data_IF_412234109684
#
_entry.id   IF_412234109684
#
_cell.length_a   1.000
_cell.length_b   1.000
_cell.length_c   1.000
_cell.angle_alpha   90.00
_cell.angle_beta   90.00
_cell.angle_gamma   90.00
#
_symmetry.space_group_name_H-M   'P 1'
#
loop_
_entity.id
_entity.type
_entity.pdbx_description
1 polymer ?
#
# COMPACT_ATOMS: atom_id res chain seq x y z
N UNK A 1 83.47 -74.09 -36.54
CA UNK A 1 83.71 -75.17 -37.12
C UNK A 1 82.00 -75.74 -37.55
N UNK A 2 81.85 -75.31 -38.84
CA UNK A 2 80.66 -76.04 -39.71
C UNK A 2 79.08 -76.68 -38.78
N UNK A 3 78.00 -76.20 -39.23
CA UNK A 3 77.47 -76.86 -40.20
C UNK A 3 76.52 -78.07 -39.48
N UNK A 4 75.27 -78.00 -39.38
CA UNK A 4 74.21 -78.53 -40.70
C UNK A 4 72.51 -78.08 -40.48
N UNK A 5 72.20 -76.89 -40.92
CA UNK A 5 71.23 -77.42 -42.17
C UNK A 5 69.92 -78.15 -41.06
N UNK A 6 69.03 -77.66 -41.92
CA UNK A 6 67.83 -77.97 -42.72
C UNK A 6 66.75 -79.28 -42.42
N UNK A 7 65.81 -79.32 -42.78
CA UNK A 7 64.24 -79.09 -43.80
C UNK A 7 62.86 -79.03 -42.94
N UNK A 8 62.26 -77.99 -42.39
CA UNK A 8 60.57 -78.00 -43.33
C UNK A 8 60.07 -78.95 -43.20
N UNK A 9 58.66 -78.74 -42.94
CA UNK A 9 57.76 -79.58 -42.97
C UNK A 9 57.11 -80.84 -42.50
N UNK A 10 55.78 -80.64 -41.99
CA UNK A 10 54.94 -81.41 -42.30
C UNK A 10 53.36 -81.01 -41.17
N UNK A 11 52.20 -80.54 -42.09
CA UNK A 11 50.79 -80.06 -41.46
C UNK A 11 49.99 -81.47 -41.14
N UNK A 12 49.50 -81.47 -40.03
CA UNK A 12 48.48 -81.91 -39.86
C UNK A 12 47.86 -81.27 -38.63
N UNK A 13 46.39 -81.07 -39.32
CA UNK A 13 45.13 -81.94 -39.17
C UNK A 13 44.37 -81.85 -37.39
N UNK A 14 43.22 -81.00 -37.03
CA UNK A 14 42.41 -80.81 -36.62
C UNK A 14 42.28 -81.66 -35.04
N UNK A 15 41.94 -80.52 -34.23
CA UNK A 15 40.59 -80.98 -32.85
C UNK A 15 40.43 -79.96 -32.30
N UNK A 16 38.69 -79.84 -32.52
CA UNK A 16 37.87 -78.89 -31.91
C UNK A 16 37.61 -79.59 -30.90
N UNK A 17 38.03 -78.55 -29.74
CA UNK A 17 37.56 -78.45 -27.97
C UNK A 17 37.13 -77.02 -28.26
N UNK A 18 35.90 -76.96 -28.25
CA UNK A 18 34.93 -76.22 -27.51
C UNK A 18 35.14 -75.87 -25.75
N UNK A 19 35.48 -75.30 -24.89
CA UNK A 19 35.45 -75.18 -23.54
C UNK A 19 34.44 -74.07 -23.24
N UNK A 20 33.41 -73.96 -23.19
CA UNK A 20 32.42 -73.08 -22.57
C UNK A 20 32.30 -73.12 -21.29
N UNK A 21 32.71 -71.91 -20.77
CA UNK A 21 32.32 -71.50 -19.11
C UNK A 21 33.92 -71.22 -18.37
N UNK A 22 33.47 -69.79 -18.40
CA UNK A 22 33.26 -68.60 -17.15
C UNK A 22 32.61 -67.90 -17.39
N UNK A 23 31.18 -67.56 -17.04
CA UNK A 23 30.56 -66.45 -17.12
C UNK A 23 30.99 -65.44 -16.67
N UNK A 24 31.41 -64.13 -16.61
CA UNK A 24 31.67 -62.96 -15.92
C UNK A 24 30.36 -62.69 -15.84
N UNK A 25 29.46 -62.25 -14.62
CA UNK A 25 28.46 -61.18 -14.35
C UNK A 25 28.72 -60.24 -15.61
N UNK A 26 27.98 -60.12 -16.66
CA UNK A 26 27.96 -59.01 -17.69
C UNK A 26 27.53 -57.75 -16.60
N UNK A 27 28.36 -56.97 -15.98
CA UNK A 27 27.05 -55.48 -15.52
C UNK A 27 26.95 -54.72 -16.61
N UNK A 28 25.50 -55.28 -17.05
CA UNK A 28 24.72 -54.45 -18.20
C UNK A 28 25.29 -52.84 -17.91
N UNK A 29 25.99 -52.27 -18.39
CA UNK A 29 26.37 -51.18 -18.62
C UNK A 29 24.87 -50.08 -18.93
N UNK A 30 24.26 -49.84 -18.34
CA UNK A 30 22.75 -48.62 -18.99
C UNK A 30 23.18 -47.66 -19.39
N UNK A 31 23.01 -47.41 -20.70
CA UNK A 31 23.63 -46.29 -21.25
C UNK A 31 22.59 -45.30 -21.44
N UNK A 32 22.67 -43.78 -21.06
CA UNK A 32 21.82 -42.86 -20.85
C UNK A 32 21.52 -42.44 -22.71
N UNK A 33 20.35 -42.88 -23.42
CA UNK A 33 20.26 -42.44 -24.61
C UNK A 33 19.80 -41.09 -24.85
N UNK A 34 20.43 -40.61 -25.70
CA UNK A 34 19.86 -38.49 -25.95
C UNK A 34 19.07 -38.63 -27.27
N UNK A 35 18.22 -38.64 -27.15
CA UNK A 35 16.97 -38.49 -28.45
C UNK A 35 16.93 -36.79 -28.59
N UNK A 36 16.81 -35.90 -29.79
CA UNK A 36 16.64 -34.75 -29.95
C UNK A 36 14.91 -34.30 -29.92
N UNK A 37 14.24 -35.87 -29.70
CA UNK A 37 12.60 -35.34 -29.59
C UNK A 37 12.38 -34.34 -28.79
N UNK A 38 10.97 -33.44 -28.76
CA UNK A 38 10.51 -32.75 -27.74
C UNK A 38 9.98 -33.49 -27.10
N UNK A 39 9.72 -33.17 -25.52
CA UNK A 39 9.23 -33.92 -24.59
C UNK A 39 7.65 -34.20 -24.62
N UNK A 40 7.28 -35.12 -24.37
CA UNK A 40 5.94 -35.59 -24.80
C UNK A 40 5.11 -35.47 -23.15
N UNK A 41 3.72 -35.08 -23.24
CA UNK A 41 2.70 -34.92 -22.41
C UNK A 41 2.89 -36.04 -20.99
N UNK A 42 2.86 -37.18 -21.47
CA UNK A 42 3.41 -38.23 -20.56
C UNK A 42 4.88 -38.71 -19.79
N UNK A 43 5.81 -37.61 -20.58
CA UNK A 43 7.35 -37.72 -19.91
C UNK A 43 7.89 -36.87 -18.91
N UNK A 44 8.47 -37.84 -17.69
CA UNK A 44 8.67 -37.45 -16.42
C UNK A 44 10.35 -37.15 -16.31
N UNK A 45 10.24 -36.05 -15.75
CA UNK A 45 11.50 -35.59 -15.56
C UNK A 45 12.43 -36.52 -14.79
N UNK A 46 13.56 -36.77 -14.65
CA UNK A 46 14.53 -37.57 -14.71
C UNK A 46 15.10 -36.88 -12.75
N UNK A 47 15.61 -37.34 -11.97
CA UNK A 47 15.92 -36.45 -10.86
C UNK A 47 17.34 -37.66 -10.71
N UNK A 48 18.49 -37.23 -10.58
CA UNK A 48 19.44 -37.78 -10.15
C UNK A 48 19.61 -37.49 -8.68
N UNK A 49 19.54 -39.11 -7.53
CA UNK A 49 19.98 -38.75 -5.95
C UNK A 49 21.47 -39.85 -5.83
N UNK A 50 21.77 -39.36 -4.88
CA UNK A 50 22.75 -40.18 -3.91
C UNK A 50 22.27 -41.00 -3.09
N UNK A 51 23.09 -42.55 -3.75
CA UNK A 51 22.52 -43.57 -3.10
C UNK A 51 24.26 -44.19 -2.84
N UNK A 52 24.45 -43.62 -1.47
CA UNK A 52 25.37 -44.09 -0.78
C UNK A 52 26.74 -43.79 -1.05
N UNK A 53 27.00 -43.25 -2.29
CA UNK A 53 27.87 -42.10 -2.34
C UNK A 53 28.31 -42.99 -3.92
N UNK A 54 26.97 -43.42 -4.69
CA UNK A 54 27.13 -43.32 -6.57
C UNK A 54 25.51 -42.26 -6.67
N UNK A 55 25.65 -41.48 -7.92
CA UNK A 55 24.82 -40.91 -8.31
C UNK A 55 24.02 -42.10 -9.20
N UNK A 56 22.82 -41.86 -8.62
CA UNK A 56 21.60 -43.05 -9.76
C UNK A 56 20.53 -42.01 -10.19
N UNK A 57 20.04 -42.10 -11.29
CA UNK A 57 19.03 -41.91 -12.10
C UNK A 57 17.84 -42.43 -11.71
N UNK A 58 16.95 -41.37 -11.22
CA UNK A 58 15.85 -42.26 -10.57
C UNK A 58 14.49 -41.03 -11.42
N UNK A 59 13.53 -41.83 -11.12
CA UNK A 59 12.05 -40.88 -12.06
C UNK A 59 11.80 -40.19 -10.74
N UNK A 60 11.31 -38.65 -10.84
CA UNK A 60 11.04 -38.21 -10.09
C UNK A 60 9.62 -37.99 -9.78
N UNK A 61 8.72 -38.63 -10.91
CA UNK A 61 6.92 -38.74 -10.98
C UNK A 61 6.60 -37.36 -11.46
N UNK A 62 7.20 -36.09 -11.27
CA UNK A 62 6.78 -35.22 -12.03
C UNK A 62 6.95 -34.91 -13.43
N UNK A 63 5.67 -34.76 -13.91
CA UNK A 63 5.50 -34.88 -15.65
C UNK A 63 5.92 -33.34 -15.88
N UNK A 64 6.09 -33.49 -17.17
CA UNK A 64 6.20 -31.91 -18.01
C UNK A 64 5.35 -31.61 -18.01
N UNK A 65 4.23 -31.97 -18.29
CA UNK A 65 2.56 -30.67 -18.21
C UNK A 65 2.70 -30.27 -17.17
N UNK A 66 2.73 -31.28 -16.19
CA UNK A 66 2.75 -30.30 -14.41
C UNK A 66 3.75 -28.95 -14.18
N UNK A 67 4.79 -29.69 -14.87
CA UNK A 67 5.81 -28.16 -14.62
C UNK A 67 5.55 -26.94 -15.61
N UNK A 68 4.40 -27.47 -16.61
CA UNK A 68 4.08 -26.52 -17.71
C UNK A 68 3.03 -25.59 -17.13
N UNK A 69 2.24 -26.31 -16.05
CA UNK A 69 0.96 -25.84 -15.61
C UNK A 69 1.46 -24.91 -14.43
N UNK A 70 2.73 -25.55 -13.30
CA UNK A 70 3.15 -24.65 -12.79
C UNK A 70 3.85 -22.73 -13.48
N UNK A 71 4.58 -23.50 -13.76
CA UNK A 71 5.10 -22.12 -14.95
C UNK A 71 4.24 -21.38 -15.60
N UNK A 72 3.03 -21.61 -15.93
CA UNK A 72 1.95 -21.08 -16.40
C UNK A 72 1.06 -20.50 -15.32
N UNK A 73 0.73 -20.78 -13.63
CA UNK A 73 0.06 -20.30 -12.93
C UNK A 73 1.38 -19.24 -12.62
N UNK A 74 2.38 -19.57 -12.10
CA UNK A 74 3.42 -18.54 -11.72
C UNK A 74 3.68 -17.58 -12.62
N UNK A 75 3.12 -17.62 -13.79
CA UNK A 75 3.02 -16.53 -14.99
C UNK A 75 2.29 -15.66 -14.38
N UNK A 76 0.88 -16.28 -14.42
CA UNK A 76 -0.44 -15.56 -14.19
C UNK A 76 -0.67 -14.95 -12.78
N UNK A 77 0.65 -15.48 -11.47
CA UNK A 77 0.35 -15.19 -10.30
C UNK A 77 1.23 -13.96 -10.45
N UNK A 78 2.66 -13.63 -11.25
CA UNK A 78 3.17 -12.70 -11.55
C UNK A 78 2.65 -11.63 -12.01
N UNK A 79 1.56 -11.73 -13.24
CA UNK A 79 1.00 -10.54 -13.61
C UNK A 79 -0.34 -9.95 -12.86
N UNK A 80 -0.76 -10.72 -12.02
CA UNK A 80 -2.21 -10.30 -10.55
C UNK A 80 -1.29 -9.45 -9.78
N UNK A 81 0.02 -9.98 -9.41
CA UNK A 81 0.82 -8.92 -8.64
C UNK A 81 1.14 -7.92 -9.20
N UNK A 82 1.62 -7.42 -10.45
CA UNK A 82 1.77 -6.65 -11.22
C UNK A 82 0.45 -5.57 -11.61
N UNK A 83 -0.57 -5.85 -11.61
CA UNK A 83 -1.61 -5.58 -11.58
C UNK A 83 -2.31 -4.97 -10.28
N UNK A 84 -1.84 -5.62 -9.36
CA UNK A 84 -2.30 -5.36 -7.71
C UNK A 84 -1.28 -4.03 -7.16
N UNK A 85 -0.15 -4.24 -7.51
CA UNK A 85 0.94 -3.05 -7.18
C UNK A 85 0.53 -1.76 -8.28
N UNK A 86 0.12 -1.91 -9.53
CA UNK A 86 -0.25 -0.92 -10.24
C UNK A 86 -1.43 -0.51 -9.55
N UNK A 87 -2.94 -0.81 -8.91
CA UNK A 87 -3.91 -0.24 -8.48
C UNK A 87 -3.65 0.09 -6.80
N UNK A 88 -2.53 -0.22 -6.43
CA UNK A 88 -2.52 0.12 -5.26
C UNK A 88 -1.60 1.12 -5.32
N UNK A 89 -0.77 1.89 -6.19
CA UNK A 89 -0.23 2.87 -6.33
C UNK A 89 -0.88 4.06 -6.96
N UNK A 90 -2.08 3.41 -7.62
CA UNK A 90 -2.75 4.64 -8.44
C UNK A 90 -3.91 4.88 -7.39
N UNK A 91 -4.46 4.06 -6.47
CA UNK A 91 -5.17 4.37 -5.24
C UNK A 91 -4.85 4.60 -4.20
N UNK A 92 -3.30 4.87 -3.70
CA UNK A 92 -2.89 5.71 -2.75
C UNK A 92 -2.64 7.42 -2.96
N UNK A 93 -2.12 7.37 -3.85
CA UNK A 93 -2.37 8.64 -4.99
C UNK A 93 -3.49 9.62 -4.69
N UNK A 94 -4.80 9.18 -4.82
CA UNK A 94 -5.75 9.65 -5.27
C UNK A 94 -6.15 10.11 -3.66
N UNK A 95 -6.35 8.96 -2.61
CA UNK A 95 -6.59 8.68 -1.29
C UNK A 95 -5.78 9.91 -0.94
N UNK A 96 -4.12 10.03 -1.18
CA UNK A 96 -3.57 11.24 -0.19
C UNK A 96 -3.77 12.47 -0.90
N UNK A 97 -4.21 12.71 -2.05
CA UNK A 97 -4.63 14.14 -2.26
C UNK A 97 -6.08 14.77 -1.69
N UNK A 98 -7.12 13.92 -1.64
CA UNK A 98 -8.43 14.30 -1.18
C UNK A 98 -8.14 14.55 0.29
N UNK A 99 -7.52 13.45 0.84
CA UNK A 99 -6.89 14.15 3.00
C UNK A 99 -6.65 15.28 2.86
N UNK A 100 -5.47 15.93 1.80
CA UNK A 100 -4.79 16.81 1.72
C UNK A 100 -6.06 18.13 1.93
N UNK A 101 -6.11 18.14 0.50
CA UNK A 101 -7.39 18.79 0.18
C UNK A 101 -8.52 18.73 1.38
N UNK A 102 -8.98 17.97 2.27
CA UNK A 102 -9.81 18.00 3.70
C UNK A 102 -9.12 18.35 4.74
N UNK A 103 -7.87 17.98 4.77
CA UNK A 103 -6.98 18.79 5.47
C UNK A 103 -7.33 20.30 5.26
N UNK A 104 -6.87 20.71 4.33
CA UNK A 104 -6.97 22.18 4.09
C UNK A 104 -8.40 23.03 4.43
N UNK A 105 -9.49 22.43 3.99
CA UNK A 105 -11.10 22.68 4.19
C UNK A 105 -10.92 22.79 5.69
N UNK A 106 -10.73 21.76 6.63
CA UNK A 106 -10.78 21.93 7.90
C UNK A 106 -10.37 22.82 9.10
N UNK A 107 -8.83 23.27 8.25
CA UNK A 107 -7.72 24.21 8.69
C UNK A 107 -8.68 25.96 8.25
N UNK A 108 -9.18 25.67 7.50
CA UNK A 108 -9.63 27.13 6.74
C UNK A 108 -11.12 27.33 8.08
N UNK A 109 -12.24 26.34 7.96
CA UNK A 109 -13.54 26.15 8.68
C UNK A 109 -12.77 26.29 10.35
N UNK A 110 -11.78 26.12 10.30
CA UNK A 110 -11.37 26.91 11.95
C UNK A 110 -11.01 27.96 12.60
N UNK A 111 -10.00 28.77 11.50
CA UNK A 111 -10.24 29.58 11.34
C UNK A 111 -11.35 30.40 10.62
N UNK A 112 -12.32 30.04 10.34
CA UNK A 112 -13.86 30.60 9.93
C UNK A 112 -14.56 31.03 11.25
N UNK A 113 -14.18 29.63 12.29
CA UNK A 113 -15.17 29.87 13.50
C UNK A 113 -14.48 30.63 14.54
N UNK A 114 -13.17 30.41 14.88
CA UNK A 114 -12.34 31.53 15.56
C UNK A 114 -12.80 33.04 15.07
N UNK A 115 -12.83 33.57 14.01
CA UNK A 115 -13.60 34.94 13.58
C UNK A 115 -14.49 35.20 13.64
N UNK A 116 -15.74 33.93 13.88
CA UNK A 116 -17.15 34.18 14.14
C UNK A 116 -17.49 34.29 15.76
N UNK A 117 -16.25 33.33 16.36
CA UNK A 117 -16.39 33.73 17.43
C UNK A 117 -15.90 34.93 18.05
N UNK A 118 -14.99 36.11 17.46
CA UNK A 118 -14.67 36.70 18.05
C UNK A 118 -15.75 37.78 17.96
N UNK A 119 -16.05 38.01 16.45
CA UNK A 119 -17.79 38.47 16.56
C UNK A 119 -18.74 38.70 17.26
N UNK A 120 -18.82 37.38 17.67
CA UNK A 120 -19.94 37.24 18.59
C UNK A 120 -19.39 37.69 20.31
N UNK A 121 -18.51 37.63 20.57
CA UNK A 121 -17.89 38.09 21.41
C UNK A 121 -18.01 39.74 21.37
N UNK A 122 -17.36 40.21 20.97
CA UNK A 122 -17.75 41.84 20.20
C UNK A 122 -19.24 42.00 20.69
N UNK A 123 -20.79 41.29 19.84
CA UNK A 123 -21.56 41.91 19.91
C UNK A 123 -22.27 41.56 21.37
N UNK A 124 -21.31 40.90 21.85
CA UNK A 124 -22.42 40.55 23.31
C UNK A 124 -21.53 41.39 24.33
N UNK A 125 -20.40 42.09 23.46
CA UNK A 125 -19.52 43.25 24.64
C UNK A 125 -20.39 44.51 24.31
N UNK A 126 -20.71 44.63 23.09
CA UNK A 126 -21.62 45.86 22.66
C UNK A 126 -22.67 46.10 23.09
N UNK A 127 -23.55 44.64 23.05
CA UNK A 127 -25.14 44.78 23.69
C UNK A 127 -25.60 45.18 24.85
N UNK A 128 -24.25 44.50 26.00
CA UNK A 128 -24.28 45.31 27.23
C UNK A 128 -23.75 46.41 27.41
N UNK A 129 -22.52 47.20 26.69
CA UNK A 129 -22.30 48.64 26.64
C UNK A 129 -23.21 49.91 26.17
N UNK A 130 -24.21 49.74 25.42
CA UNK A 130 -25.11 50.59 24.89
C UNK A 130 -26.42 50.76 25.97
N UNK A 131 -25.98 50.04 26.89
CA UNK A 131 -27.36 50.00 27.92
C UNK A 131 -26.79 50.96 28.91
N UNK A 132 -25.67 50.77 29.14
CA UNK A 132 -24.96 51.87 30.20
C UNK A 132 -24.93 53.78 29.97
N UNK A 133 -24.86 53.58 28.56
CA UNK A 133 -24.58 54.67 28.19
C UNK A 133 -25.80 55.68 28.35
N UNK A 134 -26.74 54.85 27.29
CA UNK A 134 -28.31 55.22 27.07
C UNK A 134 -28.72 55.86 28.66
N UNK A 135 -28.65 54.99 29.76
CA UNK A 135 -28.86 55.12 31.05
C UNK A 135 -28.67 56.73 31.70
N UNK A 136 -27.10 56.62 31.63
CA UNK A 136 -26.49 58.10 31.86
C UNK A 136 -27.33 58.84 31.66
N UNK A 137 -27.36 59.34 29.95
CA UNK A 137 -27.88 60.00 29.24
C UNK A 137 -29.03 60.49 29.99
N UNK A 138 -30.20 59.60 29.85
CA UNK A 138 -31.64 59.83 30.50
C UNK A 138 -31.23 60.24 32.08
N UNK A 139 -30.76 59.72 32.61
CA UNK A 139 -31.06 60.22 33.88
C UNK A 139 -30.69 61.97 34.10
N UNK A 140 -29.85 62.18 33.40
CA UNK A 140 -28.62 63.64 33.31
C UNK A 140 -30.09 64.25 32.71
N UNK A 141 -30.60 63.94 31.77
CA UNK A 141 -31.88 64.82 31.16
C UNK A 141 -33.03 64.80 32.04
N UNK A 142 -33.15 63.79 32.51
CA UNK A 142 -34.12 63.77 33.76
C UNK A 142 -34.39 64.90 34.82
N UNK A 143 -32.78 64.95 35.02
CA UNK A 143 -32.68 66.02 36.55
C UNK A 143 -32.61 67.05 35.94
N UNK A 144 -32.29 67.68 34.44
CA UNK A 144 -32.24 68.86 33.88
C UNK A 144 -33.58 69.23 33.75
N UNK A 145 -34.42 68.15 33.63
CA UNK A 145 -36.33 68.65 33.48
C UNK A 145 -36.70 69.05 34.49
N UNK A 146 -36.50 68.21 35.96
CA UNK A 146 -37.16 67.96 36.94
C UNK A 146 -36.63 69.59 37.57
N UNK A 147 -34.99 70.39 37.00
CA UNK A 147 -34.76 71.85 38.11
C UNK A 147 -35.65 72.62 36.48
N UNK A 148 -35.39 72.04 35.66
CA UNK A 148 -36.34 73.12 34.72
C UNK A 148 -38.15 73.26 35.32
N UNK A 149 -38.61 72.33 35.40
CA UNK A 149 -39.98 71.87 35.88
C UNK A 149 -39.71 73.06 37.57
N UNK A 150 -38.82 73.14 38.43
CA UNK A 150 -39.04 73.69 39.48
C UNK A 150 -38.58 74.93 39.56
N UNK A 151 -38.16 75.76 38.26
CA UNK A 151 -37.55 77.39 37.35
C UNK A 151 -38.62 77.51 37.24
N UNK A 152 -39.78 76.75 36.46
CA UNK A 152 -41.30 77.05 35.53
C UNK A 152 -41.77 77.73 36.95
N UNK A 153 -42.00 76.87 38.09
CA UNK A 153 -43.05 76.96 39.25
C UNK A 153 -42.53 78.69 40.02
N UNK A 154 -41.36 78.72 40.13
CA UNK A 154 -41.04 79.88 40.47
C UNK A 154 -41.00 81.31 39.71
N UNK A 155 -41.21 81.10 38.64
CA UNK A 155 -41.25 82.17 37.62
C UNK A 155 -42.72 82.31 37.43
N UNK A 156 -43.99 81.19 37.40
CA UNK A 156 -45.08 81.24 37.59
C UNK A 156 -45.49 81.92 38.65
N UNK A 157 -44.99 81.69 39.78
CA UNK A 157 -45.50 82.56 41.09
C UNK A 157 -45.29 84.08 40.81
N UNK A 158 -43.61 84.25 40.35
CA UNK A 158 -43.47 85.85 40.61
C UNK A 158 -44.07 86.41 39.35
N UNK A 159 -45.01 85.57 38.20
CA UNK A 159 -45.44 86.50 37.32
C UNK A 159 -46.80 86.30 37.98
N UNK A 160 -47.42 85.73 38.87
CA UNK A 160 -48.57 86.15 39.59
C UNK A 160 -48.37 87.15 40.34
N UNK A 161 -47.38 86.99 41.44
CA UNK A 161 -47.34 88.28 41.95
C UNK A 161 -47.04 90.07 41.49
N UNK A 162 -46.38 89.50 40.50
CA UNK A 162 -46.32 90.63 39.49
C UNK A 162 -47.55 91.44 38.79
N UNK A 163 -48.59 90.61 38.55
CA UNK A 163 -49.89 90.54 38.03
C UNK A 163 -50.84 90.79 38.48
N UNK A 164 -50.77 90.49 40.39
CA UNK A 164 -51.43 91.48 41.43
C UNK A 164 -51.04 92.57 41.58
N UNK A 165 -49.77 92.89 41.58
CA UNK A 165 -49.33 94.19 41.55
C UNK A 165 -49.34 95.18 40.78
N UNK A 166 -49.43 95.03 39.64
CA UNK A 166 -49.94 95.57 38.42
C UNK A 166 -51.25 96.01 38.15
N UNK A 167 -52.25 95.46 39.09
CA UNK A 167 -53.69 95.78 38.85
C UNK A 167 -54.35 96.28 40.00
#
# INVERSE_FOLDING_TARGET
MRSFSKISSVVSATALTVLLGTLAPLTSAMAVELSGSSPSYGDEISAIHNDFGKDVVIKSGIGVDELKKMRDTVNDQSRQIEELKRSSGSRSSSSGREIDDLKSKVKEQERQLDTLGRQVEDLKRNSGSSSSSSNSEISSLKQKLNDQDRAMDQLKRTVEELSRKVK
#
